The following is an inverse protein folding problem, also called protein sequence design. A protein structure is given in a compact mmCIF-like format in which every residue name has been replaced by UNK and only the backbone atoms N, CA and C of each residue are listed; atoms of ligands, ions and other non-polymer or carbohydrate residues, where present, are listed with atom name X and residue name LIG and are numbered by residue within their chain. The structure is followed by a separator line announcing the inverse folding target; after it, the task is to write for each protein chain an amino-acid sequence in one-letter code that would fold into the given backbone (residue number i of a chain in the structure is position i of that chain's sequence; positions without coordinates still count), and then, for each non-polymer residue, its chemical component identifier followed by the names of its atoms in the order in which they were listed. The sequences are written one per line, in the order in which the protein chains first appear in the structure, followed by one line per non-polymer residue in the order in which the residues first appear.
data_IF_640306362775
#
_entry.id   IF_640306362775
#
_cell.length_a   1.000
_cell.length_b   1.000
_cell.length_c   1.000
_cell.angle_alpha   90.00
_cell.angle_beta   90.00
_cell.angle_gamma   90.00
#
_symmetry.space_group_name_H-M   'P 1'
#
loop_
_entity.id
_entity.type
_entity.pdbx_description
1 polymer ?
#
# COMPACT_ATOMS: atom_id res chain seq x y z
N UNK A 1 -72.30 27.31 -67.54
CA UNK A 1 -71.25 27.19 -67.82
C UNK A 1 -70.39 26.55 -66.77
N UNK A 2 -69.71 25.51 -66.38
CA UNK A 2 -68.98 25.18 -65.41
C UNK A 2 -67.18 25.33 -65.50
N UNK A 3 -66.65 25.71 -64.40
CA UNK A 3 -65.51 25.50 -64.10
C UNK A 3 -65.16 24.76 -62.58
N UNK A 4 -64.64 23.84 -62.18
CA UNK A 4 -64.65 23.59 -60.45
C UNK A 4 -62.88 23.82 -60.30
N UNK A 5 -62.84 24.88 -59.39
CA UNK A 5 -61.87 24.80 -58.74
C UNK A 5 -61.83 24.15 -57.27
N UNK A 6 -60.55 23.43 -57.37
CA UNK A 6 -60.19 22.56 -56.50
C UNK A 6 -59.85 23.11 -54.92
N UNK A 7 -60.82 22.22 -53.95
CA UNK A 7 -60.41 22.31 -52.59
C UNK A 7 -59.08 22.05 -52.26
N UNK A 8 -58.19 23.05 -51.29
CA UNK A 8 -57.22 22.77 -50.66
C UNK A 8 -57.40 22.90 -49.08
N UNK A 9 -57.54 21.94 -48.40
CA UNK A 9 -57.92 21.93 -47.02
C UNK A 9 -56.31 22.69 -45.93
N UNK A 10 -56.35 23.94 -45.43
CA UNK A 10 -55.29 23.60 -43.97
C UNK A 10 -55.93 23.31 -42.62
N UNK A 11 -54.86 22.66 -42.24
CA UNK A 11 -55.29 22.16 -41.17
C UNK A 11 -55.22 23.39 -39.91
N UNK A 12 -56.32 23.56 -38.86
CA UNK A 12 -56.00 24.47 -38.15
C UNK A 12 -54.84 24.30 -36.72
N UNK A 13 -54.51 25.36 -36.36
CA UNK A 13 -53.45 25.71 -35.36
C UNK A 13 -53.86 25.39 -33.95
N UNK A 14 -54.07 23.57 -33.34
CA UNK A 14 -54.10 24.08 -32.25
C UNK A 14 -52.78 23.05 -32.08
N UNK A 15 -51.91 23.08 -31.14
CA UNK A 15 -51.58 23.89 -29.69
C UNK A 15 -50.59 24.13 -29.13
N UNK A 16 -49.79 25.40 -29.15
CA UNK A 16 -48.68 25.92 -28.13
C UNK A 16 -48.39 25.46 -26.81
N UNK A 17 -49.66 25.32 -26.05
CA UNK A 17 -49.33 25.66 -24.52
C UNK A 17 -49.38 24.12 -23.84
N UNK A 18 -49.10 22.59 -24.26
CA UNK A 18 -48.60 21.54 -23.59
C UNK A 18 -47.22 21.60 -23.68
N UNK A 19 -46.34 21.86 -24.68
CA UNK A 19 -44.90 21.72 -24.53
C UNK A 19 -43.92 22.41 -23.06
N UNK A 20 -44.48 23.45 -22.12
CA UNK A 20 -43.72 24.28 -21.15
C UNK A 20 -44.15 23.70 -19.91
N UNK A 21 -44.52 22.67 -19.33
CA UNK A 21 -45.26 22.27 -18.69
C UNK A 21 -44.08 20.47 -18.17
N UNK A 22 -43.71 19.67 -19.58
CA UNK A 22 -43.21 19.04 -19.18
C UNK A 22 -41.32 19.30 -19.34
N UNK A 23 -40.90 20.31 -19.73
CA UNK A 23 -39.77 21.23 -19.67
C UNK A 23 -39.58 21.38 -17.97
N UNK A 24 -40.23 21.89 -17.92
CA UNK A 24 -40.12 21.76 -16.20
C UNK A 24 -39.68 20.99 -15.34
N UNK A 25 -40.72 20.09 -15.69
CA UNK A 25 -40.32 18.75 -14.76
C UNK A 25 -39.26 17.54 -14.90
N UNK A 26 -38.70 17.61 -16.26
CA UNK A 26 -37.33 17.40 -16.57
C UNK A 26 -36.43 17.95 -16.35
N UNK A 27 -36.55 19.12 -15.97
CA UNK A 27 -35.34 20.22 -15.45
C UNK A 27 -34.67 20.01 -13.79
N UNK A 28 -36.03 20.27 -13.10
CA UNK A 28 -36.11 19.68 -11.86
C UNK A 28 -35.37 18.22 -11.36
N UNK A 29 -36.19 17.13 -12.05
CA UNK A 29 -35.38 16.24 -11.91
C UNK A 29 -34.00 15.51 -12.55
N UNK A 30 -33.53 16.48 -12.81
CA UNK A 30 -31.89 16.37 -13.07
C UNK A 30 -31.30 17.18 -12.33
N UNK A 31 -31.93 18.00 -10.99
CA UNK A 31 -31.42 18.42 -10.07
C UNK A 31 -31.19 17.77 -9.14
N UNK A 32 -32.06 16.90 -8.91
CA UNK A 32 -32.44 15.89 -7.44
C UNK A 32 -31.39 14.47 -7.62
N UNK A 33 -30.36 14.26 -8.08
CA UNK A 33 -29.72 12.88 -8.64
C UNK A 33 -28.52 13.25 -7.31
N UNK A 34 -28.64 12.49 -6.46
CA UNK A 34 -27.64 12.70 -5.13
C UNK A 34 -26.59 12.73 -6.11
N UNK A 35 -25.64 14.02 -6.08
CA UNK A 35 -24.33 13.99 -6.57
C UNK A 35 -23.57 13.14 -5.26
N UNK A 36 -23.28 11.99 -5.96
CA UNK A 36 -21.92 10.87 -5.60
C UNK A 36 -21.08 12.16 -4.45
N UNK A 37 -20.93 12.31 -3.56
CA UNK A 37 -20.14 12.99 -2.64
C UNK A 37 -18.35 13.15 -3.39
N UNK A 38 -17.96 13.83 -4.47
CA UNK A 38 -16.49 13.58 -4.52
C UNK A 38 -16.15 14.52 -3.89
N UNK A 39 -15.89 13.79 -2.16
CA UNK A 39 -15.01 14.38 -1.58
C UNK A 39 -13.35 14.61 -2.28
N UNK A 40 -13.24 15.76 -2.06
CA UNK A 40 -11.61 16.42 -2.61
C UNK A 40 -10.82 15.25 -1.69
N UNK A 41 -10.38 14.12 -2.11
CA UNK A 41 -9.08 12.84 -2.00
C UNK A 41 -8.33 13.35 -0.97
N UNK A 42 -7.83 14.35 -1.57
CA UNK A 42 -6.98 15.59 -0.79
C UNK A 42 -7.77 16.86 -0.01
N UNK A 43 -7.95 16.83 1.36
CA UNK A 43 -8.59 17.93 1.81
C UNK A 43 -7.68 19.01 2.16
N UNK A 44 -8.02 20.08 2.61
CA UNK A 44 -7.01 21.57 2.60
C UNK A 44 -7.01 21.97 1.71
N UNK A 45 -5.96 23.10 2.24
CA UNK A 45 -5.62 24.08 0.97
C UNK A 45 -4.09 23.49 0.39
N UNK A 46 -4.12 24.22 -0.97
CA UNK A 46 -3.38 22.97 -1.95
C UNK A 46 -1.85 24.32 -1.18
N UNK A 47 -1.76 25.28 -0.67
CA UNK A 47 -0.37 25.88 -0.16
C UNK A 47 -0.07 25.20 1.30
N UNK A 48 -0.73 24.14 1.63
CA UNK A 48 -0.60 23.25 2.84
C UNK A 48 1.13 22.33 2.29
N UNK A 49 0.67 22.17 0.89
CA UNK A 49 2.03 20.74 0.51
C UNK A 49 2.59 21.45 -1.23
N UNK A 50 2.07 22.79 -1.46
CA UNK A 50 2.51 23.01 -2.71
C UNK A 50 3.23 24.23 -2.08
N UNK A 51 3.81 24.76 -3.48
CA UNK A 51 4.49 26.38 -3.24
C UNK A 51 4.70 27.11 -4.60
N UNK A 52 4.39 28.01 -4.75
CA UNK A 52 4.52 28.26 -6.33
C UNK A 52 5.98 29.10 -6.73
N UNK A 53 6.81 30.03 -5.33
CA UNK A 53 7.63 30.52 -6.00
C UNK A 53 8.58 29.90 -4.49
N UNK A 54 8.79 29.16 -3.45
CA UNK A 54 9.15 29.08 -2.24
C UNK A 54 9.27 30.02 -1.32
N UNK A 55 8.36 30.80 -1.80
CA UNK A 55 8.68 32.83 -0.41
C UNK A 55 7.30 33.06 -0.42
N UNK A 56 6.86 33.39 0.61
CA UNK A 56 5.76 33.96 1.18
C UNK A 56 6.33 35.05 2.03
N UNK A 57 5.86 36.44 2.08
CA UNK A 57 6.01 37.61 2.63
C UNK A 57 8.00 37.59 2.71
N UNK A 58 8.84 37.28 1.90
CA UNK A 58 10.36 37.13 1.74
C UNK A 58 10.58 35.89 2.98
N UNK A 59 9.89 34.96 3.25
CA UNK A 59 10.42 33.97 3.89
C UNK A 59 10.31 32.33 3.06
N UNK A 60 11.07 31.30 3.34
CA UNK A 60 10.43 30.08 2.85
C UNK A 60 9.47 30.17 2.92
N UNK A 61 8.76 28.70 2.32
CA UNK A 61 7.68 27.62 1.89
C UNK A 61 7.79 26.69 2.73
N UNK A 62 9.11 26.23 2.25
CA UNK A 62 9.64 24.65 2.82
C UNK A 62 9.47 24.30 4.38
N UNK A 63 9.28 23.43 4.48
CA UNK A 63 9.13 22.67 5.77
C UNK A 63 9.91 22.91 6.34
N UNK A 64 11.44 22.71 6.27
CA UNK A 64 12.47 22.68 6.44
C UNK A 64 13.51 24.07 6.49
N UNK A 65 12.38 25.18 5.83
CA UNK A 65 13.17 26.38 5.45
C UNK A 65 13.98 26.75 4.54
N UNK A 66 14.24 25.60 4.05
CA UNK A 66 15.13 25.16 2.58
C UNK A 66 14.97 26.54 1.68
N UNK A 67 16.29 27.41 1.02
CA UNK A 67 15.69 28.24 -0.47
C UNK A 67 15.60 27.25 -1.46
N UNK A 68 15.64 25.71 -1.39
CA UNK A 68 15.71 24.99 -2.39
C UNK A 68 14.04 24.81 -3.41
N UNK A 69 13.94 25.04 -3.98
CA UNK A 69 12.65 24.50 -4.86
C UNK A 69 12.52 23.05 -5.14
N UNK A 70 11.59 22.39 -4.55
CA UNK A 70 11.27 21.13 -4.56
C UNK A 70 10.29 20.59 -6.13
N UNK A 71 10.15 20.23 -6.35
CA UNK A 71 9.67 19.15 -8.02
C UNK A 71 8.48 19.13 -7.92
N UNK A 72 7.15 19.18 -8.47
CA UNK A 72 6.34 19.14 -8.86
C UNK A 72 5.25 20.33 -7.62
N UNK A 73 6.31 21.42 -7.72
CA UNK A 73 5.84 22.78 -6.84
C UNK A 73 5.69 22.01 -5.20
N UNK A 74 6.51 21.02 -4.87
CA UNK A 74 6.14 20.65 -3.42
C UNK A 74 7.00 21.75 -2.79
N UNK A 75 6.63 21.70 -1.14
CA UNK A 75 7.14 22.24 0.11
C UNK A 75 8.24 21.47 0.71
N UNK A 76 7.98 20.25 -0.03
CA UNK A 76 9.51 19.43 0.12
C UNK A 76 9.40 18.16 -0.61
N UNK A 77 11.13 16.79 -0.47
CA UNK A 77 10.27 15.97 -0.80
C UNK A 77 9.67 14.47 0.11
N UNK A 78 9.84 13.46 0.01
CA UNK A 78 9.26 12.27 0.55
C UNK A 78 9.26 12.59 2.36
N UNK A 79 10.68 12.49 3.01
CA UNK A 79 10.46 12.80 4.32
C UNK A 79 10.55 14.12 4.82
N UNK A 80 10.60 14.94 3.89
CA UNK A 80 10.52 16.40 4.63
C UNK A 80 9.01 16.76 4.62
N UNK A 81 7.70 15.88 3.94
CA UNK A 81 6.35 16.20 4.19
C UNK A 81 6.42 14.60 5.62
N UNK A 82 6.33 13.60 5.04
CA UNK A 82 6.29 12.66 5.74
C UNK A 82 7.26 11.58 6.41
N UNK A 83 8.59 12.78 6.97
CA UNK A 83 9.41 11.93 8.29
C UNK A 83 10.08 13.18 9.09
N UNK A 84 9.21 13.98 9.41
CA UNK A 84 9.71 15.12 10.28
C UNK A 84 10.31 14.89 11.02
N UNK A 85 10.42 13.56 11.41
CA UNK A 85 10.76 13.01 12.72
C UNK A 85 10.18 14.08 14.69
N UNK A 86 8.63 14.28 14.16
CA UNK A 86 8.11 15.02 15.04
C UNK A 86 7.39 13.87 15.95
N UNK A 87 7.03 14.43 17.10
CA UNK A 87 5.66 13.65 18.17
C UNK A 87 4.81 13.18 17.66
N UNK A 88 4.42 13.44 16.51
CA UNK A 88 2.86 13.33 16.09
C UNK A 88 3.34 12.72 15.30
N UNK A 89 2.49 10.46 15.06
CA UNK A 89 2.49 9.97 13.61
C UNK A 89 1.48 10.88 12.35
N UNK A 90 0.31 11.43 12.62
CA UNK A 90 -0.45 11.92 11.97
C UNK A 90 0.07 13.54 12.00
N UNK A 91 0.35 14.15 11.33
CA UNK A 91 0.47 15.65 11.25
C UNK A 91 -0.95 16.32 10.79
N UNK A 92 -1.13 17.14 11.55
CA UNK A 92 -2.34 18.13 10.92
C UNK A 92 -2.01 19.64 10.43
N UNK A 93 -2.21 19.43 9.31
CA UNK A 93 -1.86 21.08 8.66
C UNK A 93 -2.81 21.61 7.97
N UNK A 94 -3.66 22.76 8.10
CA UNK A 94 -5.32 23.22 8.03
C UNK A 94 -5.60 22.39 7.75
N UNK A 95 -5.90 21.43 8.13
CA UNK A 95 -7.12 20.05 7.37
C UNK A 95 -6.67 19.49 6.57
N UNK A 96 -5.52 19.13 6.53
CA UNK A 96 -4.98 17.97 5.49
C UNK A 96 -3.93 16.98 6.77
N UNK A 97 -3.90 15.78 6.70
CA UNK A 97 -3.63 14.80 7.66
C UNK A 97 -2.53 14.11 7.26
N UNK A 98 -1.32 14.43 7.28
CA UNK A 98 -0.10 13.66 7.10
C UNK A 98 0.27 12.77 7.51
N UNK A 99 0.68 11.49 7.23
CA UNK A 99 0.85 10.48 8.09
C UNK A 99 2.53 10.34 7.99
N UNK A 100 3.02 10.27 9.76
CA UNK A 100 4.79 10.46 9.64
C UNK A 100 5.18 8.71 9.38
N UNK A 101 5.78 8.81 8.70
CA UNK A 101 6.72 7.17 8.28
C UNK A 101 8.04 7.39 9.45
N UNK A 102 8.54 8.56 9.86
CA UNK A 102 9.35 8.82 11.24
C UNK A 102 9.06 9.76 12.56
N UNK A 103 8.48 9.10 12.91
CA UNK A 103 7.78 10.20 14.82
C UNK A 103 8.68 9.55 15.91
N UNK A 104 8.44 10.51 16.85
CA UNK A 104 8.47 9.73 18.77
C UNK A 104 7.07 9.54 19.09
N UNK A 105 5.62 9.62 18.66
CA UNK A 105 4.63 9.16 19.33
C UNK A 105 4.43 8.10 19.80
N UNK A 106 4.31 8.12 21.31
CA UNK A 106 4.07 7.33 22.20
C UNK A 106 2.80 6.62 22.07
N UNK A 107 1.94 6.48 21.38
CA UNK A 107 0.23 5.83 21.04
C UNK A 107 0.47 5.14 20.12
N UNK A 108 1.63 4.78 19.35
CA UNK A 108 1.30 4.01 18.48
C UNK A 108 2.48 3.67 17.38
N UNK A 109 2.85 3.19 16.11
CA UNK A 109 3.42 3.71 14.68
C UNK A 109 2.63 3.23 13.89
N UNK A 110 2.52 3.40 12.92
CA UNK A 110 1.88 3.62 11.30
C UNK A 110 1.69 2.02 11.17
N UNK A 111 0.70 1.42 10.49
CA UNK A 111 0.72 0.19 10.17
C UNK A 111 1.83 -0.49 9.43
N UNK A 112 2.69 -0.05 8.84
CA UNK A 112 3.93 0.57 7.98
C UNK A 112 5.27 -0.02 8.87
N UNK A 113 4.74 0.44 10.08
CA UNK A 113 5.92 0.92 11.39
C UNK A 113 6.50 2.77 10.99
N UNK A 114 7.90 2.46 11.84
CA UNK A 114 8.58 3.56 11.75
C UNK A 114 9.59 3.80 11.81
N UNK A 115 10.53 4.43 10.74
CA UNK A 115 11.93 4.51 10.32
C UNK A 115 12.86 5.32 11.67
N UNK A 116 11.83 5.78 12.37
CA UNK A 116 12.15 6.30 13.84
C UNK A 116 13.32 4.80 14.39
N UNK A 117 13.11 3.68 14.55
CA UNK A 117 13.89 2.44 15.10
C UNK A 117 14.97 2.41 14.29
N UNK A 118 15.07 2.54 13.21
CA UNK A 118 16.61 2.75 11.97
C UNK A 118 17.56 3.58 12.53
N UNK A 119 16.74 5.14 13.01
CA UNK A 119 17.69 6.26 13.09
C UNK A 119 18.29 6.36 14.64
N UNK A 120 17.26 5.73 15.02
CA UNK A 120 17.74 5.96 17.17
C UNK A 120 16.58 7.07 17.72
N UNK A 121 15.86 7.57 16.59
CA UNK A 121 14.80 8.33 17.58
C UNK A 121 14.13 7.41 18.53
N UNK A 122 13.53 6.31 18.29
CA UNK A 122 13.10 5.23 19.13
C UNK A 122 13.88 4.36 19.56
N UNK A 123 14.21 4.65 20.93
CA UNK A 123 14.94 2.79 21.16
C UNK A 123 16.46 3.54 20.35
N UNK A 124 17.11 2.20 20.50
CA UNK A 124 18.47 2.00 20.07
C UNK A 124 19.08 2.40 18.36
N UNK A 125 19.45 3.01 17.52
CA UNK A 125 19.79 2.90 16.82
C UNK A 125 20.19 1.47 15.69
N UNK A 126 19.42 0.64 14.57
CA UNK A 126 19.60 -0.42 14.68
C UNK A 126 19.45 -0.78 12.87
N UNK A 127 20.57 -1.18 11.67
CA UNK A 127 20.47 -1.57 10.55
C UNK A 127 19.45 -2.73 10.14
N UNK A 128 19.46 -3.37 11.31
CA UNK A 128 18.50 -5.11 11.20
C UNK A 128 16.93 -4.46 11.12
N UNK A 129 16.59 -3.13 11.86
CA UNK A 129 15.26 -3.03 12.21
C UNK A 129 14.32 -2.71 10.85
N UNK A 130 15.04 -2.67 10.21
CA UNK A 130 13.89 -1.73 8.72
C UNK A 130 14.85 -2.06 7.02
N UNK A 131 14.18 -1.22 6.09
CA UNK A 131 14.56 -0.57 5.41
C UNK A 131 15.02 0.41 5.01
N UNK A 132 16.62 0.31 4.80
CA UNK A 132 17.06 0.91 4.87
C UNK A 132 17.52 2.35 3.94
N UNK A 133 15.61 2.80 3.87
CA UNK A 133 16.21 3.87 2.32
C UNK A 133 17.03 5.42 2.35
N UNK A 134 17.77 5.40 1.11
CA UNK A 134 18.81 6.05 1.07
C UNK A 134 18.66 7.65 1.34
N UNK A 135 17.04 8.01 0.92
CA UNK A 135 16.19 9.21 1.72
C UNK A 135 16.48 9.36 3.16
N UNK A 136 16.52 8.52 4.17
CA UNK A 136 17.06 8.68 5.56
C UNK A 136 18.61 9.31 5.85
N UNK A 137 19.69 9.39 4.79
CA UNK A 137 20.64 9.89 5.16
C UNK A 137 21.39 8.72 5.04
N UNK A 138 23.15 9.51 4.61
CA UNK A 138 24.32 8.31 4.46
C UNK A 138 24.77 7.79 5.74
N UNK A 139 23.96 8.28 6.61
CA UNK A 139 25.04 7.76 8.06
C UNK A 139 23.84 6.40 8.67
N UNK A 140 22.31 6.13 7.40
CA UNK A 140 21.52 5.50 7.54
C UNK A 140 21.58 4.18 6.95
N UNK A 141 22.92 4.68 5.67
CA UNK A 141 22.65 3.16 4.74
C UNK A 141 23.32 1.97 5.10
N UNK A 142 22.43 0.98 4.68
CA UNK A 142 22.50 -0.72 4.98
C UNK A 142 24.49 -1.07 5.54
N UNK A 143 24.82 -1.68 6.19
CA UNK A 143 25.96 -1.51 6.39
C UNK A 143 26.23 -3.28 6.63
N UNK A 144 25.52 -4.01 6.83
CA UNK A 144 25.38 -5.81 7.15
C UNK A 144 25.24 -6.87 6.04
N UNK A 145 24.41 -6.30 5.17
CA UNK A 145 23.87 -7.21 4.64
C UNK A 145 24.94 -6.94 2.74
N UNK A 146 25.97 -6.82 3.17
CA UNK A 146 27.04 -6.65 1.81
C UNK A 146 26.64 -6.36 0.57
N UNK A 147 25.47 -5.48 -0.06
CA UNK A 147 25.43 -4.90 -0.82
C UNK A 147 24.29 -6.32 -1.44
N UNK A 148 23.72 -6.86 -0.54
CA UNK A 148 22.90 -8.19 -1.34
C UNK A 148 21.84 -8.41 -0.98
N UNK A 149 20.96 -8.76 -1.33
CA UNK A 149 19.16 -8.74 -1.52
C UNK A 149 19.08 -10.07 -0.44
N UNK A 150 18.30 -9.75 0.27
CA UNK A 150 18.32 -11.45 0.88
C UNK A 150 17.01 -11.95 0.28
N UNK A 151 17.09 -13.32 -0.50
CA UNK A 151 16.20 -14.02 -0.62
C UNK A 151 16.21 -13.42 -2.85
N UNK A 152 16.91 -12.74 -3.20
CA UNK A 152 16.52 -12.01 -4.28
C UNK A 152 16.31 -12.98 -5.15
N UNK A 153 15.42 -12.61 -6.60
CA UNK A 153 14.85 -13.13 -7.48
C UNK A 153 15.90 -14.43 -8.53
N UNK A 154 16.14 -15.21 -8.16
CA UNK A 154 16.82 -16.47 -8.74
C UNK A 154 16.67 -16.52 -10.10
N UNK A 155 16.78 -15.60 -11.11
CA UNK A 155 17.16 -15.75 -12.19
C UNK A 155 17.41 -14.64 -13.07
N UNK A 156 18.06 -14.13 -14.07
CA UNK A 156 18.44 -13.51 -15.25
C UNK A 156 19.15 -12.04 -14.34
N UNK A 157 20.23 -12.45 -13.79
CA UNK A 157 20.64 -11.19 -13.18
C UNK A 157 20.17 -10.67 -11.95
N UNK A 158 18.58 -11.23 -11.46
CA UNK A 158 17.91 -10.30 -10.69
C UNK A 158 18.51 -10.29 -9.21
N UNK A 159 19.36 -11.18 -8.63
CA UNK A 159 19.82 -11.74 -7.54
C UNK A 159 20.45 -10.01 -7.01
N UNK A 160 21.35 -9.97 -7.38
CA UNK A 160 22.02 -8.76 -6.66
C UNK A 160 21.74 -7.52 -7.32
N UNK A 161 20.96 -7.24 -8.27
CA UNK A 161 20.88 -6.19 -9.12
C UNK A 161 19.81 -5.28 -8.97
N UNK A 162 18.53 -6.02 -8.31
CA UNK A 162 17.28 -5.23 -8.26
C UNK A 162 17.34 -3.72 -7.36
N UNK A 163 18.23 -4.16 -6.36
CA UNK A 163 18.44 -3.24 -4.41
C UNK A 163 19.30 -3.91 -4.28
N UNK A 164 20.09 -2.75 -3.55
CA UNK A 164 21.32 -3.00 -2.63
C UNK A 164 21.35 -1.38 -1.64
N UNK A 165 22.28 -2.15 -1.03
CA UNK A 165 22.23 -0.77 0.28
C UNK A 165 22.72 0.76 -0.23
N UNK A 166 22.69 1.22 -1.41
CA UNK A 166 23.12 2.59 -1.70
C UNK A 166 21.92 2.70 -2.81
N UNK A 167 21.00 2.49 -3.39
CA UNK A 167 19.95 2.53 -4.46
C UNK A 167 18.31 2.36 -3.57
N UNK A 168 18.01 2.03 -2.56
CA UNK A 168 16.99 1.84 -2.18
C UNK A 168 16.14 3.20 -1.75
N UNK A 169 15.09 3.36 -2.28
CA UNK A 169 14.37 4.64 -2.14
C UNK A 169 13.02 4.91 -1.84
N UNK A 170 12.25 5.75 -1.07
CA UNK A 170 10.89 5.45 -1.03
C UNK A 170 10.17 5.62 -2.60
N UNK A 171 10.18 5.94 -3.60
CA UNK A 171 9.57 5.60 -4.79
C UNK A 171 10.29 5.39 -5.80
N UNK A 172 9.84 4.92 -7.17
CA UNK A 172 10.22 4.88 -8.52
C UNK A 172 10.56 3.65 -8.16
N UNK A 173 11.84 3.41 -9.40
CA UNK A 173 12.72 2.68 -9.73
C UNK A 173 13.21 1.42 -8.94
N UNK A 174 13.56 1.77 -7.81
CA UNK A 174 14.14 1.16 -6.88
C UNK A 174 13.36 1.47 -5.55
N UNK A 175 12.49 1.89 -5.48
CA UNK A 175 11.59 2.06 -4.51
C UNK A 175 10.46 1.38 -4.54
N UNK A 176 9.52 1.56 -3.39
CA UNK A 176 8.28 0.92 -2.94
C UNK A 176 6.93 1.46 -3.48
N UNK A 177 6.57 2.82 -3.29
CA UNK A 177 5.47 3.46 -3.83
C UNK A 177 6.14 4.13 -5.73
N UNK A 178 4.73 4.37 -6.36
CA UNK A 178 4.80 5.22 -7.48
C UNK A 178 5.31 3.62 -8.22
N UNK A 179 5.39 4.35 -9.89
CA UNK A 179 5.38 3.73 -10.60
C UNK A 179 7.28 3.27 -11.13
N UNK A 180 7.69 1.55 -11.11
CA UNK A 180 8.80 1.26 -10.79
C UNK A 180 9.65 0.72 -12.34
N UNK A 181 9.71 1.69 -13.10
CA UNK A 181 9.96 1.89 -14.31
C UNK A 181 11.79 1.69 -14.55
N UNK A 182 12.23 0.72 -15.74
CA UNK A 182 13.79 1.03 -15.93
C UNK A 182 14.27 2.29 -15.60
N UNK A 183 16.18 1.93 -15.76
CA UNK A 183 16.89 2.97 -15.20
C UNK A 183 16.92 4.25 -16.52
N UNK A 184 16.85 5.23 -15.68
CA UNK A 184 16.94 6.53 -16.55
C UNK A 184 15.30 7.56 -15.85
N UNK A 185 14.69 6.54 -15.13
CA UNK A 185 13.40 6.50 -15.08
C UNK A 185 13.28 7.99 -13.97
N UNK A 186 12.05 8.30 -13.21
CA UNK A 186 11.93 9.37 -12.56
C UNK A 186 12.19 8.37 -11.50
N UNK A 187 12.63 8.89 -10.24
CA UNK A 187 12.44 8.49 -8.66
C UNK A 187 11.86 9.65 -7.66
N UNK A 188 11.92 9.68 -6.68
CA UNK A 188 11.28 9.71 -5.56
C UNK A 188 9.79 10.47 -5.86
N UNK A 189 9.04 11.59 -5.27
CA UNK A 189 8.01 12.10 -5.60
C UNK A 189 7.29 12.27 -7.02
N UNK A 190 8.53 12.12 -7.68
CA UNK A 190 8.44 12.39 -9.50
C UNK A 190 7.85 10.98 -10.00
N UNK A 191 7.59 9.74 -9.62
CA UNK A 191 7.30 8.55 -10.29
C UNK A 191 5.84 8.27 -9.28
N UNK A 192 5.64 9.38 -8.55
CA UNK A 192 3.83 9.22 -8.06
C UNK A 192 3.44 10.37 -8.72
N UNK A 193 3.87 11.29 -9.71
CA UNK A 193 3.13 12.40 -10.05
C UNK A 193 1.87 12.11 -10.19
N UNK A 194 0.73 13.20 -9.64
CA UNK A 194 -0.43 12.86 -9.92
C UNK A 194 -1.53 11.71 -9.47
N UNK A 195 -0.49 10.88 -9.20
CA UNK A 195 -1.65 9.98 -8.42
C UNK A 195 -1.81 10.21 -7.34
N UNK A 196 -1.53 11.32 -6.13
CA UNK A 196 -2.01 11.68 -5.00
C UNK A 196 -3.35 12.68 -5.28
N UNK A 197 -3.56 13.42 -6.50
CA UNK A 197 -4.90 13.88 -6.62
C UNK A 197 -5.86 12.69 -7.28
N UNK A 198 -5.69 12.10 -8.00
CA UNK A 198 -6.64 11.11 -8.38
C UNK A 198 -6.75 9.73 -7.41
N UNK A 199 -6.08 9.10 -6.11
CA UNK A 199 -6.22 8.59 -5.12
C UNK A 199 -7.49 8.01 -4.69
N UNK A 200 -7.20 6.61 -4.95
CA UNK A 200 -8.75 5.80 -4.28
C UNK A 200 -8.37 5.19 -3.25
N UNK A 201 -9.38 5.14 -2.39
CA UNK A 201 -9.03 5.09 -0.84
C UNK A 201 -10.05 3.51 -0.86
N UNK A 202 -10.39 2.96 0.39
CA UNK A 202 -11.30 1.87 0.63
C UNK A 202 -11.16 0.63 -0.04
N UNK A 203 -11.59 -0.06 -0.78
CA UNK A 203 -11.67 -1.17 -1.39
C UNK A 203 -10.87 -1.23 -2.42
N UNK A 204 -9.83 -1.95 -3.07
CA UNK A 204 -9.17 -1.20 -4.13
C UNK A 204 -8.92 -2.80 -4.80
N UNK A 205 -9.63 -3.18 -5.68
CA UNK A 205 -10.03 -3.99 -6.56
C UNK A 205 -9.84 -3.99 -8.48
N UNK A 206 -8.78 -2.96 -8.49
CA UNK A 206 -8.54 -2.34 -9.72
C UNK A 206 -6.88 -1.85 -9.36
N UNK A 207 -6.08 -2.56 -9.30
CA UNK A 207 -4.45 -1.78 -8.83
C UNK A 207 -3.64 -1.61 -10.09
N UNK A 208 -3.95 -1.09 -11.46
CA UNK A 208 -3.60 -1.22 -12.42
C UNK A 208 -2.69 0.24 -12.38
N UNK A 209 -3.20 1.16 -11.96
CA UNK A 209 -2.09 3.08 -11.44
C UNK A 209 -1.51 3.16 -10.04
N UNK A 210 -0.88 3.70 -10.34
CA UNK A 210 -0.43 4.07 -8.33
C UNK A 210 -1.47 4.69 -7.97
N UNK A 211 -2.34 5.60 -8.45
CA UNK A 211 -3.44 6.01 -7.71
C UNK A 211 -4.82 4.77 -7.41
N UNK A 212 -4.30 3.62 -7.84
CA UNK A 212 -5.58 3.08 -7.47
C UNK A 212 -5.16 1.49 -6.94
N UNK A 213 -3.62 1.63 -6.50
CA UNK A 213 -3.14 0.77 -6.22
C UNK A 213 -2.54 0.86 -4.32
N UNK A 214 -3.08 -0.19 -3.57
CA UNK A 214 -3.18 -0.27 -2.45
C UNK A 214 -1.87 1.06 -2.12
N UNK A 215 -1.79 1.71 -0.97
CA UNK A 215 -0.57 2.33 -0.72
C UNK A 215 0.18 2.84 -2.03
N UNK A 216 -0.57 3.15 -2.64
CA UNK A 216 0.08 3.55 -4.29
C UNK A 216 1.46 2.02 -4.22
N UNK A 217 1.25 1.09 -4.38
CA UNK A 217 1.80 0.04 -4.73
C UNK A 217 1.54 -0.30 -5.57
N UNK A 218 2.07 -0.08 -6.73
CA UNK A 218 1.48 -0.36 -8.23
C UNK A 218 1.63 -1.57 -8.68
N UNK A 219 0.28 -2.26 -8.25
CA UNK A 219 -0.28 -3.47 -8.91
C UNK A 219 -0.80 -3.80 -7.76
N UNK A 220 -0.77 -4.00 -6.34
CA UNK A 220 -1.26 -4.21 -5.08
C UNK A 220 -2.65 -4.24 -5.01
N UNK A 221 -3.86 -5.00 -4.90
CA UNK A 221 -5.00 -4.66 -3.99
C UNK A 221 -5.05 -5.03 -2.91
N UNK A 222 -5.79 -3.94 -2.46
CA UNK A 222 -6.13 -4.35 -0.47
C UNK A 222 -7.25 -3.09 -0.13
N UNK A 223 -7.39 -3.04 1.59
CA UNK A 223 -8.46 -2.49 1.54
C UNK A 223 -7.76 -1.23 2.49
N UNK A 224 -7.98 -0.11 2.92
CA UNK A 224 -7.31 0.88 3.05
C UNK A 224 -8.76 1.20 4.11
N UNK A 225 -8.17 0.97 5.33
CA UNK A 225 -9.16 1.52 6.17
C UNK A 225 -9.28 2.86 5.90
N UNK A 226 -10.75 3.30 5.92
CA UNK A 226 -11.17 4.95 6.43
C UNK A 226 -11.41 5.33 7.28
N UNK A 227 -11.41 5.02 8.69
CA UNK A 227 -11.58 5.18 9.98
C UNK A 227 -10.27 5.81 10.49
N UNK A 228 -9.11 4.81 10.74
CA UNK A 228 -7.99 5.54 10.98
C UNK A 228 -6.94 5.57 10.58
N UNK A 229 -7.16 5.28 9.08
CA UNK A 229 -6.35 5.82 7.70
C UNK A 229 -5.24 4.56 8.00
N UNK A 230 -4.19 4.85 8.21
CA UNK A 230 -2.92 4.86 7.95
C UNK A 230 -2.53 3.76 8.88
N UNK A 231 -3.41 3.34 9.96
CA UNK A 231 -3.28 2.75 11.06
C UNK A 231 -3.90 1.34 11.40
N UNK A 232 -3.21 0.40 12.29
CA UNK A 232 -3.76 -0.65 12.72
C UNK A 232 -4.35 -0.99 14.01
N UNK A 233 -5.04 -0.54 14.58
CA UNK A 233 -5.75 -0.28 16.21
C UNK A 233 -6.20 -1.37 16.45
N UNK A 234 -7.06 -2.21 15.94
CA UNK A 234 -7.35 -3.63 16.40
C UNK A 234 -8.16 -4.50 15.13
N UNK A 235 -8.83 -5.37 15.33
CA UNK A 235 -10.14 -6.50 14.42
C UNK A 235 -10.60 -5.28 13.88
N UNK A 236 -11.35 -4.43 14.29
CA UNK A 236 -12.50 -3.88 13.92
C UNK A 236 -12.23 -2.47 13.17
N UNK A 237 -10.83 -2.10 12.91
CA UNK A 237 -10.20 -1.21 12.72
C UNK A 237 -8.93 -1.24 12.19
N UNK A 238 -8.64 -1.65 10.88
CA UNK A 238 -6.97 -2.07 10.28
C UNK A 238 -7.46 -2.41 8.56
N UNK A 239 -6.15 -2.44 8.34
CA UNK A 239 -6.08 -2.47 7.10
C UNK A 239 -6.35 -3.83 6.58
N UNK A 240 -6.66 -3.89 5.26
CA UNK A 240 -7.18 -5.27 4.45
C UNK A 240 -5.93 -5.73 3.25
N UNK A 241 -5.12 -6.97 3.65
CA UNK A 241 -4.45 -7.14 2.89
C UNK A 241 -4.84 -8.42 1.33
N UNK A 242 -4.68 -7.90 0.28
CA UNK A 242 -5.04 -8.89 -0.42
C UNK A 242 -3.69 -10.21 -0.89
N UNK A 243 -4.34 -11.41 -0.55
CA UNK A 243 -3.62 -12.43 -0.98
C UNK A 243 -3.80 -13.26 -1.63
N UNK A 244 -2.95 -14.00 -2.01
CA UNK A 244 -3.51 -15.62 -3.28
C UNK A 244 -3.35 -16.97 -2.57
N UNK A 245 -3.89 -17.94 -2.96
CA UNK A 245 -3.74 -18.95 -2.46
C UNK A 245 -2.71 -20.29 -3.04
N UNK A 246 -1.60 -19.46 -3.93
CA UNK A 246 -1.00 -19.92 -4.33
C UNK A 246 0.55 -18.72 -4.40
N UNK A 247 1.44 -19.14 -4.66
CA UNK A 247 2.39 -17.58 -4.70
C UNK A 247 2.77 -17.08 -6.18
N UNK A 248 2.90 -16.24 -5.89
CA UNK A 248 3.56 -15.79 -7.50
C UNK A 248 4.39 -16.77 -8.40
N UNK A 249 4.31 -17.10 -9.55
CA UNK A 249 5.07 -17.40 -10.65
C UNK A 249 6.06 -16.50 -11.28
N UNK A 250 7.44 -16.38 -10.87
CA UNK A 250 8.22 -15.29 -11.77
C UNK A 250 9.00 -15.88 -13.05
N UNK A 251 9.01 -15.36 -13.63
CA UNK A 251 9.34 -15.72 -15.27
C UNK A 251 9.00 -14.50 -16.38
N UNK A 252 9.57 -14.63 -17.37
CA UNK A 252 9.41 -13.63 -18.56
C UNK A 252 8.24 -13.97 -19.75
N UNK A 253 7.08 -14.24 -18.68
CA UNK A 253 5.96 -14.89 -19.44
C UNK A 253 4.87 -14.13 -19.51
N UNK A 254 3.85 -14.84 -19.54
CA UNK A 254 2.54 -14.55 -19.40
C UNK A 254 2.50 -14.21 -17.42
N UNK A 255 3.47 -14.53 -16.89
CA UNK A 255 3.54 -14.21 -15.40
C UNK A 255 4.72 -12.94 -14.93
N UNK A 256 4.76 -12.29 -16.09
CA UNK A 256 6.13 -11.41 -15.72
C UNK A 256 5.57 -10.22 -14.80
N UNK A 257 6.45 -10.08 -14.06
CA UNK A 257 6.79 -8.60 -13.06
C UNK A 257 6.16 -7.37 -14.16
N UNK A 258 7.51 -7.72 -15.13
CA UNK A 258 7.44 -6.16 -16.32
C UNK A 258 6.33 -6.03 -17.03
N UNK A 259 5.51 -4.75 -16.83
CA UNK A 259 4.53 -4.35 -17.59
C UNK A 259 4.33 -3.02 -17.67
N UNK A 260 3.71 -2.59 -18.40
CA UNK A 260 3.39 -1.11 -19.08
C UNK A 260 3.75 -0.17 -17.93
N UNK A 261 3.16 -0.44 -16.49
CA UNK A 261 3.84 0.41 -15.63
C UNK A 261 4.96 0.16 -14.69
N UNK A 262 5.71 -0.65 -15.57
CA UNK A 262 7.19 -1.29 -14.73
C UNK A 262 6.85 -2.46 -13.88
N UNK A 263 7.54 -2.46 -12.68
CA UNK A 263 7.64 -3.82 -12.18
C UNK A 263 6.30 -3.26 -11.35
N UNK A 264 5.58 -4.79 -11.61
CA UNK A 264 4.36 -5.08 -10.22
C UNK A 264 4.27 -6.50 -9.80
N UNK A 265 3.72 -6.89 -8.93
CA UNK A 265 3.31 -8.24 -8.98
C UNK A 265 2.48 -8.89 -9.65
N UNK A 266 2.48 -10.29 -10.40
CA UNK A 266 1.21 -10.30 -11.38
C UNK A 266 0.22 -10.98 -10.93
N UNK A 267 0.20 -11.43 -9.47
CA UNK A 267 -0.93 -12.35 -8.56
C UNK A 267 -1.60 -10.91 -8.01
N UNK A 268 -0.72 -9.71 -7.76
CA UNK A 268 -1.52 -8.68 -7.01
C UNK A 268 -1.67 -8.47 -5.79
N UNK A 269 -1.07 -9.29 -4.79
CA UNK A 269 -0.57 -9.51 -3.37
C UNK A 269 0.13 -8.13 -2.99
N UNK A 270 -0.07 -8.49 -2.06
CA UNK A 270 1.01 -7.71 -1.30
C UNK A 270 2.41 -8.83 -0.72
N UNK A 271 2.53 -10.16 -0.53
CA UNK A 271 3.84 -10.88 -0.65
C UNK A 271 4.23 -10.95 -2.17
N UNK A 272 3.36 -11.02 -3.10
CA UNK A 272 3.77 -11.16 -4.38
C UNK A 272 4.53 -9.61 -4.38
N UNK A 273 3.86 -8.48 -4.14
CA UNK A 273 4.91 -7.12 -4.23
C UNK A 273 6.07 -7.15 -3.94
N UNK A 274 6.49 -8.18 -2.43
CA UNK A 274 7.39 -8.09 -1.41
C UNK A 274 8.68 -8.66 -2.51
N UNK A 275 7.91 -10.13 -2.97
CA UNK A 275 8.62 -11.18 -3.65
C UNK A 275 9.05 -10.42 -5.30
N UNK A 276 8.66 -8.96 -5.84
CA UNK A 276 9.34 -8.48 -6.86
C UNK A 276 10.20 -8.30 -6.86
N UNK A 277 11.35 -7.81 -5.46
CA UNK A 277 12.86 -8.19 -4.71
C UNK A 277 13.06 -9.33 -4.28
N UNK A 278 12.40 -9.45 -3.52
CA UNK A 278 12.88 -11.35 -2.20
C UNK A 278 11.87 -12.27 -3.38
N UNK A 279 12.53 -13.03 -4.38
CA UNK A 279 11.23 -13.72 -5.17
C UNK A 279 11.67 -15.05 -4.25
N UNK A 280 12.72 -15.25 -3.79
CA UNK A 280 13.02 -16.66 -3.29
C UNK A 280 12.99 -17.15 -1.98
N UNK A 281 12.03 -16.32 -1.32
CA UNK A 281 11.71 -16.21 -0.28
C UNK A 281 9.60 -16.54 -0.13
N UNK A 282 9.29 -16.55 -1.45
CA UNK A 282 8.14 -16.88 -2.05
C UNK A 282 7.50 -17.47 -3.03
N UNK A 283 8.57 -17.42 -3.82
CA UNK A 283 7.93 -18.71 -5.19
C UNK A 283 8.24 -20.22 -4.98
N UNK A 284 7.30 -20.85 -5.16
CA UNK A 284 7.44 -22.23 -5.55
C UNK A 284 9.00 -22.75 -6.24
N UNK A 285 9.78 -23.80 -5.70
CA UNK A 285 10.86 -23.99 -6.32
C UNK A 285 10.45 -24.18 -7.78
N UNK A 286 12.09 -23.77 -8.47
CA UNK A 286 12.02 -23.49 -9.91
C UNK A 286 13.55 -24.26 -10.37
N UNK A 287 14.28 -24.54 -11.51
CA UNK A 287 15.74 -24.99 -11.62
C UNK A 287 16.44 -23.99 -10.95
N UNK A 288 16.02 -22.71 -10.63
CA UNK A 288 17.66 -21.61 -10.25
C UNK A 288 16.80 -21.18 -8.92
N UNK A 289 15.90 -21.64 -8.17
CA UNK A 289 15.11 -21.06 -6.81
C UNK A 289 14.73 -22.16 -6.14
N UNK A 290 15.44 -22.42 -4.61
CA UNK A 290 14.75 -23.33 -4.19
C UNK A 290 13.05 -22.74 -3.75
N UNK A 291 13.03 -21.45 -3.50
CA UNK A 291 11.39 -21.07 -3.33
C UNK A 291 11.11 -21.53 -1.55
N UNK A 292 9.35 -21.21 -1.35
CA UNK A 292 9.34 -21.72 -0.17
C UNK A 292 9.48 -23.43 0.21
N UNK A 293 9.67 -23.62 -1.09
CA UNK A 293 8.98 -25.25 -1.59
C UNK A 293 8.70 -26.02 -2.90
N UNK A 294 8.23 -27.39 -2.86
CA UNK A 294 8.05 -28.11 -4.38
C UNK A 294 6.29 -27.60 -4.27
N UNK A 295 5.76 -27.36 -3.48
CA UNK A 295 4.41 -27.35 -3.37
C UNK A 295 4.28 -26.78 -2.46
N UNK A 296 2.39 -26.15 -2.65
CA UNK A 296 1.64 -25.37 -1.67
C UNK A 296 1.06 -25.99 -0.56
N UNK A 297 1.34 -27.18 0.16
CA UNK A 297 1.12 -28.33 1.08
C UNK A 297 1.92 -28.62 2.39
N UNK A 298 2.64 -28.94 1.73
CA UNK A 298 4.41 -29.49 2.47
C UNK A 298 5.41 -30.40 2.53
N UNK A 299 6.57 -30.84 2.43
CA UNK A 299 7.26 -29.78 3.44
C UNK A 299 7.85 -28.50 2.83
N UNK A 300 7.56 -27.36 3.93
CA UNK A 300 8.17 -26.00 3.47
C UNK A 300 8.98 -26.00 3.97
N UNK A 301 10.20 -25.31 2.90
CA UNK A 301 11.93 -25.46 3.55
C UNK A 301 12.00 -23.62 4.19
N UNK A 302 10.64 -22.58 3.90
CA UNK A 302 10.64 -21.83 4.20
C UNK A 302 9.19 -21.40 4.40
N UNK A 303 9.19 -20.56 5.66
CA UNK A 303 7.41 -19.87 5.53
C UNK A 303 6.51 -19.73 4.70
N UNK A 304 5.30 -20.52 4.74
CA UNK A 304 4.66 -19.92 3.13
C UNK A 304 4.10 -18.52 3.32
N UNK A 305 3.82 -18.50 2.01
CA UNK A 305 3.06 -16.95 2.10
C UNK A 305 2.14 -16.82 0.82
N UNK A 306 0.92 -16.29 0.41
CA UNK A 306 0.58 -16.41 -0.79
C UNK A 306 -0.09 -17.63 -0.13
N UNK A 307 -0.50 -18.13 0.58
CA UNK A 307 -0.91 -19.61 0.71
C UNK A 307 -2.30 -19.83 2.39
N UNK A 308 -3.21 -20.54 1.62
CA UNK A 308 -4.22 -20.96 3.08
C UNK A 308 -3.54 -21.14 3.84
N UNK A 309 -4.44 -20.36 5.13
CA UNK A 309 -4.08 -21.13 6.44
C UNK A 309 -4.94 -22.19 6.91
N UNK A 310 -4.50 -22.76 6.98
CA UNK A 310 -5.22 -24.48 6.68
C UNK A 310 -6.41 -24.45 8.42
N UNK A 311 -7.84 -25.35 7.94
CA UNK A 311 -8.69 -25.33 8.41
C UNK A 311 -8.08 -26.57 8.90
N UNK A 312 -7.60 -26.68 9.80
CA UNK A 312 -6.91 -28.34 10.35
C UNK A 312 -5.90 -27.92 11.27
N UNK A 313 -5.88 -28.93 12.56
CA UNK A 313 -5.17 -29.06 13.76
C UNK A 313 -4.86 -28.06 14.39
N UNK A 314 -3.65 -26.81 14.55
CA UNK A 314 -3.88 -25.47 15.39
C UNK A 314 -4.29 -24.40 14.44
N UNK A 315 -3.95 -24.45 13.31
CA UNK A 315 -4.16 -23.04 12.78
C UNK A 315 -5.73 -23.02 12.58
N UNK A 316 -6.52 -24.03 12.81
CA UNK A 316 -8.09 -23.79 12.78
C UNK A 316 -8.31 -23.31 14.14
N UNK A 317 -7.95 -22.51 14.89
CA UNK A 317 -8.21 -22.01 16.37
C UNK A 317 -7.81 -20.70 15.91
N UNK A 318 -7.26 -20.35 15.12
CA UNK A 318 -6.55 -18.55 14.91
C UNK A 318 -8.15 -18.21 13.96
N UNK A 319 -9.12 -17.89 14.59
CA UNK A 319 -10.61 -17.33 14.15
C UNK A 319 -11.05 -15.51 14.54
N UNK A 320 -9.97 -15.28 15.08
CA UNK A 320 -10.46 -13.27 15.78
C UNK A 320 -8.86 -13.02 14.98
N UNK A 321 -9.09 -11.89 14.15
CA UNK A 321 -7.98 -11.02 13.53
C UNK A 321 -7.29 -10.41 14.93
N UNK A 322 -5.56 -10.62 14.80
CA UNK A 322 -4.75 -10.26 15.42
C UNK A 322 -3.87 -8.66 14.40
N UNK A 323 -3.80 -7.79 14.98
CA UNK A 323 -2.63 -6.92 14.34
C UNK A 323 -1.94 -6.60 14.43
N UNK A 324 -0.95 -7.80 15.39
CA UNK A 324 -0.23 -8.34 16.39
C UNK A 324 0.20 -9.16 14.70
N UNK A 325 -0.45 -10.02 14.26
CA UNK A 325 -0.30 -10.88 13.86
C UNK A 325 -1.16 -10.84 12.39
N UNK A 326 -1.19 -10.16 11.32
CA UNK A 326 -2.39 -9.93 10.50
C UNK A 326 -2.66 -11.28 9.40
N UNK A 327 -3.83 -11.28 8.83
CA UNK A 327 -3.78 -12.51 7.93
C UNK A 327 -4.36 -11.51 6.67
N UNK A 328 -3.93 -12.34 5.38
CA UNK A 328 -4.71 -11.62 3.84
C UNK A 328 -6.24 -12.31 3.69
N UNK A 329 -6.74 -11.58 2.90
CA UNK A 329 -8.00 -12.51 2.56
C UNK A 329 -7.38 -12.55 0.78
N UNK A 330 -8.36 -14.01 0.52
CA UNK A 330 -8.26 -14.12 -0.82
C UNK A 330 -9.53 -13.09 -1.64
N UNK A 331 -10.13 -12.32 -1.03
CA UNK A 331 -11.15 -11.28 -1.58
C UNK A 331 -10.65 -10.09 -0.86
N UNK A 332 -10.48 -8.86 -1.71
CA UNK A 332 -10.84 -7.60 -1.11
C UNK A 332 -12.19 -7.29 -0.16
N UNK A 333 -12.67 -6.87 0.88
CA UNK A 333 -13.21 -6.83 1.49
C UNK A 333 -13.71 -5.07 1.47
N UNK A 334 -15.31 -4.92 1.79
CA UNK A 334 -15.60 -3.47 1.59
C UNK A 334 -15.55 -2.70 2.77
N UNK A 335 -14.94 -3.64 3.86
CA UNK A 335 -14.56 -2.85 5.09
C UNK A 335 -13.61 -3.86 5.88
N UNK A 336 -13.02 -3.68 6.78
CA UNK A 336 -12.16 -4.56 8.12
C UNK A 336 -12.78 -5.60 8.53
N UNK A 337 -12.61 -7.11 8.48
CA UNK A 337 -13.37 -7.73 9.28
C UNK A 337 -12.31 -8.41 10.46
N UNK A 338 -13.16 -8.29 11.65
CA UNK A 338 -12.65 -9.00 12.76
C UNK A 338 -12.21 -10.39 12.74
N UNK A 339 -12.91 -11.36 11.96
CA UNK A 339 -12.60 -12.53 12.01
C UNK A 339 -12.15 -13.00 10.84
N UNK A 340 -11.37 -14.27 10.95
CA UNK A 340 -10.48 -15.19 10.63
C UNK A 340 -10.80 -16.18 10.13
N UNK A 341 -11.09 -17.16 8.91
CA UNK A 341 -11.79 -17.91 8.53
C UNK A 341 -10.57 -18.79 7.98
N UNK A 342 -10.03 -19.77 8.91
CA UNK A 342 -9.26 -21.23 8.54
C UNK A 342 -9.45 -21.93 7.08
N UNK A 343 -8.85 -21.86 6.48
CA UNK A 343 -9.26 -22.62 4.96
C UNK A 343 -9.76 -21.87 3.83
N UNK A 344 -9.93 -20.41 4.31
CA UNK A 344 -9.91 -19.26 3.44
C UNK A 344 -9.19 -18.14 2.86
N UNK A 345 -8.57 -17.72 4.63
CA UNK A 345 -7.86 -16.60 4.79
C UNK A 345 -6.33 -17.16 4.40
N UNK A 346 -5.31 -15.67 4.41
CA UNK A 346 -3.62 -16.54 3.61
C UNK A 346 -2.90 -15.65 4.61
N UNK A 347 -1.94 -16.58 4.61
CA UNK A 347 -0.46 -16.41 5.33
C UNK A 347 0.36 -15.28 4.41
N UNK A 348 0.65 -13.91 4.77
CA UNK A 348 1.09 -12.99 4.28
C UNK A 348 2.57 -13.08 4.17
N UNK A 349 3.77 -12.03 3.99
CA UNK A 349 4.87 -11.99 4.62
C UNK A 349 4.60 -10.51 5.62
N UNK A 350 3.53 -9.68 5.56
CA UNK A 350 3.10 -8.90 6.59
C UNK A 350 2.50 -9.57 8.02
N UNK A 351 2.23 -10.77 7.68
CA UNK A 351 1.86 -11.61 8.83
C UNK A 351 2.57 -11.66 10.31
N UNK A 352 4.16 -11.45 9.73
CA UNK A 352 5.05 -11.29 10.94
C UNK A 352 6.00 -9.82 10.48
N UNK A 353 6.10 -9.64 9.58
CA UNK A 353 7.21 -8.80 9.28
C UNK A 353 6.11 -7.02 9.42
N UNK A 354 6.67 -6.17 9.62
CA UNK A 354 6.14 -4.78 9.37
C UNK A 354 7.03 -4.42 7.61
N UNK A 355 6.68 -3.27 7.16
CA UNK A 355 6.55 -2.98 5.60
C UNK A 355 7.98 -2.08 5.59
N UNK A 356 8.13 -0.86 6.37
CA UNK A 356 8.78 -0.04 6.85
C UNK A 356 10.22 -0.14 7.65
N UNK A 357 9.35 -0.38 8.97
CA UNK A 357 10.57 -0.48 10.17
C UNK A 357 10.14 -1.09 11.32
N UNK A 358 10.81 -1.64 12.22
CA UNK A 358 10.32 -2.55 13.41
C UNK A 358 11.20 -2.11 14.58
N UNK A 359 10.69 -2.19 16.07
CA UNK A 359 11.49 -2.05 16.99
C UNK A 359 12.11 -3.61 17.43
N UNK A 360 12.17 -4.58 16.40
CA UNK A 360 12.98 -5.73 16.12
C UNK A 360 13.66 -6.07 15.39
N UNK A 361 14.68 -6.67 15.21
CA UNK A 361 15.58 -7.35 13.91
C UNK A 361 14.76 -8.08 13.58
N UNK A 362 15.07 -8.16 12.00
CA UNK A 362 14.53 -8.58 10.75
C UNK A 362 13.23 -8.09 10.74
N UNK A 363 12.83 -6.97 10.95
CA UNK A 363 11.86 -5.96 10.93
C UNK A 363 10.28 -6.75 11.58
N UNK A 364 10.46 -7.20 12.33
CA UNK A 364 9.72 -8.74 13.12
C UNK A 364 8.93 -7.52 13.73
N UNK A 365 7.11 -8.41 13.90
CA UNK A 365 5.95 -7.13 14.95
C UNK A 365 6.32 -7.16 16.14
N UNK A 366 7.32 -8.63 16.60
CA UNK A 366 7.43 -9.04 18.12
C UNK A 366 8.65 -9.55 17.94
N UNK A 367 9.42 -9.70 19.45
CA UNK A 367 10.76 -9.74 19.65
C UNK A 367 10.36 -11.81 19.41
N UNK A 368 11.49 -11.93 18.57
CA UNK A 368 10.72 -13.14 17.89
C UNK A 368 12.00 -13.93 19.36
N UNK A 369 13.40 -13.27 19.50
CA UNK A 369 14.21 -14.14 20.32
C UNK A 369 13.41 -14.49 21.66
N UNK A 370 12.77 -13.89 22.28
CA UNK A 370 11.83 -14.60 23.79
C UNK A 370 10.46 -15.71 22.83
N UNK A 371 10.64 -15.86 21.77
CA UNK A 371 9.54 -16.59 21.20
C UNK A 371 9.93 -18.00 21.54
N UNK A 372 10.61 -19.09 22.47
CA UNK A 372 10.33 -20.00 22.75
C UNK A 372 9.43 -21.21 22.98
N UNK A 373 9.64 -22.01 22.24
CA UNK A 373 8.15 -23.48 22.05
C UNK A 373 8.51 -23.83 23.11
N UNK A 374 7.09 -23.80 24.05
CA UNK A 374 7.07 -24.81 24.81
C UNK A 374 7.38 -24.41 26.46
N UNK A 375 8.16 -23.09 26.04
CA UNK A 375 9.10 -22.30 27.24
C UNK A 375 9.07 -20.99 27.48
N UNK A 376 8.26 -20.44 26.16
CA UNK A 376 8.23 -19.01 26.44
C UNK A 376 7.17 -18.29 27.79
N UNK A 377 6.44 -18.68 28.11
CA UNK A 377 5.66 -18.18 28.50
C UNK A 377 4.20 -17.09 27.85
N UNK A 378 4.60 -17.07 26.84
CA UNK A 378 4.44 -16.00 25.93
C UNK A 378 3.26 -17.01 24.77
N UNK A 379 1.47 -16.49 25.66
CA UNK A 379 0.41 -17.27 25.01
C UNK A 379 -0.22 -16.95 23.65
N UNK A 380 -0.45 -17.35 22.70
CA UNK A 380 -1.48 -16.52 22.18
C UNK A 380 -0.61 -15.14 21.31
N UNK A 381 0.50 -15.15 21.27
CA UNK A 381 0.70 -13.75 20.61
C UNK A 381 2.28 -14.02 19.71
N UNK A 382 2.38 -13.30 18.54
CA UNK A 382 3.48 -13.48 17.80
C UNK A 382 2.55 -14.77 16.95
N UNK A 383 4.08 -15.11 17.13
CA UNK A 383 3.77 -16.59 15.83
C UNK A 383 2.97 -18.03 16.61
N UNK A 384 3.00 -17.77 17.58
CA UNK A 384 2.33 -18.47 18.20
C UNK A 384 0.48 -18.05 18.43
N UNK A 385 0.38 -17.22 17.47
CA UNK A 385 -1.33 -16.79 16.86
C UNK A 385 -1.94 -18.01 16.53
N UNK A 386 -0.90 -18.53 15.67
CA UNK A 386 -1.45 -19.48 14.43
C UNK A 386 -0.70 -20.50 14.52
N UNK A 387 0.13 -21.05 15.42
CA UNK A 387 1.24 -22.23 16.49
C UNK A 387 0.31 -22.44 17.65
N UNK A 388 -0.79 -22.55 18.20
CA UNK A 388 -1.45 -22.80 19.39
C UNK A 388 -0.63 -23.70 20.43
N UNK A 389 0.02 -24.67 19.26
CA UNK A 389 -0.11 -25.80 20.32
C UNK A 389 1.89 -25.63 20.63
N UNK A 390 2.32 -24.82 20.54
CA UNK A 390 3.79 -24.46 20.67
C UNK A 390 4.30 -23.33 21.98
N UNK A 391 2.95 -23.09 22.39
CA UNK A 391 2.77 -21.80 23.29
C UNK A 391 3.10 -22.24 24.46
N UNK A 392 2.94 -23.55 25.02
CA UNK A 392 2.81 -24.34 26.44
C UNK A 392 3.39 -25.35 26.46
#
# INVERSE_FOLDING_TARGET
MPVPKKHIHHPQKKSARAFIRLSQAAIICLLLTPATSTWARITGLCSNCHTMHNSQQGASMQFDSSATQERNLLRSDCLGCHGQAGVAKILENNGSHIPQVMHTDASGDLAAGNFAYITGLKGVAADSHGHNVIDLGTEFIEQTLDNVLPGGIKQSFHEDYIVNASNLTCAGMNGCHGYRYTEGSPTDVAAMSGAHHNNVEGKLTVADTVENSYRFLVGVKGYENQLDRWQNISAESHNEYYGATTPMTLGCGTTSCHGSNGVSPPNQTISGFCATCHGNFHTLTTSDSDGVGTDIVSPFIRHPTDMVLPDRDEYQHYTTYSVEAPIGRTTVPDAPSSSVTPGTDVVTCLSCHMAHASPYPDMLRWDYSSMNAHNSGDINTGCFTCHTTKDD
#
